data_IF_951690520472
#
_entry.id   IF_951690520472
#
_cell.length_a   1.000
_cell.length_b   1.000
_cell.length_c   1.000
_cell.angle_alpha   90.00
_cell.angle_beta   90.00
_cell.angle_gamma   90.00
#
_symmetry.space_group_name_H-M   'P 1'
#
loop_
_entity.id
_entity.type
_entity.pdbx_description
1 polymer ?
#
# COMPACT_ATOMS: atom_id res chain seq x y z
N UNK A 1 44.38 -34.12 65.43
CA UNK A 1 44.60 -33.64 64.82
C UNK A 1 45.88 -34.02 63.44
N UNK A 2 45.03 -33.89 62.25
CA UNK A 2 43.92 -33.35 61.18
C UNK A 2 44.18 -34.16 59.73
N UNK A 3 43.27 -34.60 59.41
CA UNK A 3 43.46 -35.00 57.35
C UNK A 3 43.40 -33.59 56.86
N UNK A 4 43.89 -34.05 55.95
CA UNK A 4 43.43 -33.55 54.38
C UNK A 4 43.04 -34.75 53.51
N UNK A 5 41.82 -34.85 53.34
CA UNK A 5 40.36 -34.36 52.70
C UNK A 5 40.90 -34.32 50.88
N UNK A 6 40.32 -35.54 50.17
CA UNK A 6 39.91 -36.00 49.16
C UNK A 6 39.41 -35.06 48.28
N UNK A 7 39.41 -35.14 47.29
CA UNK A 7 38.39 -35.35 45.80
C UNK A 7 38.37 -33.99 45.17
N UNK A 8 39.04 -33.91 43.80
CA UNK A 8 38.52 -33.71 42.78
C UNK A 8 37.66 -32.62 42.29
N UNK A 9 37.76 -31.46 41.34
CA UNK A 9 36.79 -30.96 40.22
C UNK A 9 37.05 -30.99 38.70
N UNK A 10 36.99 -31.81 38.23
CA UNK A 10 36.83 -31.31 36.79
C UNK A 10 35.55 -31.18 36.49
N UNK A 11 35.09 -29.82 35.93
CA UNK A 11 34.16 -29.16 35.50
C UNK A 11 34.13 -29.04 34.15
N UNK A 12 34.18 -29.77 33.08
CA UNK A 12 33.74 -29.91 31.97
C UNK A 12 31.92 -28.65 31.81
N UNK A 13 32.34 -27.31 31.26
CA UNK A 13 31.31 -26.20 31.20
C UNK A 13 31.64 -26.16 29.73
N UNK A 14 31.43 -27.33 28.27
CA UNK A 14 31.34 -26.87 27.26
C UNK A 14 29.90 -26.56 27.29
N UNK A 15 29.18 -25.26 27.93
CA UNK A 15 27.68 -24.95 27.33
C UNK A 15 27.76 -24.37 25.43
N UNK A 16 27.88 -25.88 25.08
CA UNK A 16 27.44 -25.15 23.42
C UNK A 16 25.71 -24.85 23.49
N UNK A 17 25.28 -23.55 23.54
CA UNK A 17 24.26 -23.11 23.47
C UNK A 17 24.17 -23.34 22.03
N UNK A 18 23.21 -24.29 21.55
CA UNK A 18 22.77 -24.11 20.43
C UNK A 18 21.24 -23.06 20.57
N UNK A 19 21.80 -21.69 19.35
CA UNK A 19 21.21 -20.81 19.30
C UNK A 19 19.73 -21.68 18.49
N UNK A 20 18.87 -21.23 19.11
CA UNK A 20 17.74 -21.82 18.18
C UNK A 20 17.54 -20.94 17.22
N UNK A 21 17.89 -21.56 16.31
CA UNK A 21 17.38 -20.38 15.17
C UNK A 21 15.83 -20.70 14.93
N UNK A 22 15.15 -19.88 15.57
CA UNK A 22 13.36 -19.79 15.16
C UNK A 22 13.97 -18.65 14.02
N UNK A 23 13.66 -19.49 12.48
CA UNK A 23 13.39 -19.17 11.36
C UNK A 23 11.72 -19.46 11.80
N UNK A 24 11.62 -18.22 12.10
CA UNK A 24 9.41 -17.96 12.26
C UNK A 24 9.48 -18.28 11.04
N UNK A 25 8.63 -19.16 10.39
CA UNK A 25 8.13 -19.23 9.10
C UNK A 25 6.79 -18.63 8.65
N UNK A 26 6.30 -18.29 9.80
CA UNK A 26 4.75 -17.35 9.36
C UNK A 26 5.11 -16.12 9.02
N UNK A 27 4.12 -15.96 8.01
CA UNK A 27 3.69 -15.00 6.54
C UNK A 27 4.17 -13.69 7.58
N UNK A 28 4.80 -13.09 7.71
CA UNK A 28 5.05 -11.33 7.68
C UNK A 28 3.81 -10.58 7.34
N UNK A 29 3.09 -10.20 8.53
CA UNK A 29 2.14 -9.43 8.14
C UNK A 29 2.59 -7.99 7.62
N UNK A 30 2.19 -7.59 6.38
CA UNK A 30 2.78 -6.58 5.62
C UNK A 30 2.41 -4.81 6.55
N UNK A 31 0.63 -4.59 7.06
CA UNK A 31 0.43 -3.99 7.58
C UNK A 31 -0.82 -4.34 8.71
N UNK A 32 -0.33 -3.90 9.73
CA UNK A 32 -1.83 -4.27 10.50
C UNK A 32 -3.19 -3.16 10.45
N UNK A 33 -4.42 -3.90 11.38
CA UNK A 33 -5.37 -3.37 10.95
C UNK A 33 -4.97 -1.58 11.81
N UNK A 34 -4.18 -1.64 12.64
CA UNK A 34 -4.36 -0.31 13.60
C UNK A 34 -3.44 0.35 12.64
N UNK A 35 -2.56 0.25 12.03
CA UNK A 35 -1.53 1.48 10.91
C UNK A 35 -2.57 1.70 9.81
N UNK A 36 -3.38 0.67 9.21
CA UNK A 36 -4.16 1.43 8.37
C UNK A 36 -5.29 2.59 8.78
N UNK A 37 -5.16 2.26 10.33
CA UNK A 37 -6.09 3.99 10.12
C UNK A 37 -5.78 5.06 9.94
N UNK A 38 -4.04 5.08 8.94
CA UNK A 38 -3.33 6.20 8.79
C UNK A 38 -4.18 6.57 7.54
N UNK A 39 -5.02 5.40 7.04
CA UNK A 39 -5.31 5.82 5.51
C UNK A 39 -6.62 6.02 5.55
N UNK A 40 -7.59 5.53 6.33
CA UNK A 40 -8.79 6.21 6.47
C UNK A 40 -9.09 7.12 7.98
N UNK A 41 -8.58 7.15 8.57
CA UNK A 41 -8.47 7.86 10.02
C UNK A 41 -9.24 6.99 10.87
N UNK A 42 -10.37 7.65 12.07
CA UNK A 42 -11.42 7.40 12.65
C UNK A 42 -12.39 6.82 11.57
N UNK A 43 -13.16 7.53 10.74
CA UNK A 43 -14.39 7.47 9.89
C UNK A 43 -13.58 7.84 8.73
N UNK A 44 -13.20 8.86 8.18
CA UNK A 44 -13.12 9.35 6.89
C UNK A 44 -11.32 9.96 6.81
N UNK A 45 -10.73 9.77 5.55
CA UNK A 45 -9.93 11.00 5.26
C UNK A 45 -9.83 10.81 3.54
N UNK A 46 -9.03 12.02 3.43
CA UNK A 46 -8.65 12.72 1.85
C UNK A 46 -7.49 12.38 1.92
N UNK A 47 -7.43 12.02 0.30
CA UNK A 47 -5.71 12.13 0.05
C UNK A 47 -5.89 12.97 -1.55
N UNK A 48 -5.09 13.31 -1.74
CA UNK A 48 -4.67 13.70 -2.94
C UNK A 48 -3.93 12.90 -3.94
N UNK A 49 -4.38 12.84 -5.17
CA UNK A 49 -3.65 12.04 -6.37
C UNK A 49 -2.41 12.96 -6.24
N UNK A 50 -0.98 12.78 -6.67
CA UNK A 50 -0.17 13.75 -6.89
C UNK A 50 0.89 13.21 -8.02
N UNK A 51 1.01 11.96 -7.90
CA UNK A 51 1.24 11.27 -9.54
C UNK A 51 1.21 9.84 -9.45
N UNK A 52 0.93 9.78 -10.94
CA UNK A 52 0.48 8.29 -11.70
C UNK A 52 1.67 8.06 -12.33
N UNK A 53 2.44 6.32 -12.57
CA UNK A 53 2.89 6.08 -12.95
C UNK A 53 2.94 5.15 -13.62
N UNK A 54 4.15 4.94 -14.83
CA UNK A 54 3.83 3.62 -15.67
C UNK A 54 5.20 2.97 -15.13
N UNK A 55 6.07 3.48 -14.50
CA UNK A 55 7.57 2.69 -14.20
C UNK A 55 8.03 3.78 -12.97
N UNK A 56 7.52 3.24 -12.24
CA UNK A 56 7.75 4.51 -10.50
C UNK A 56 9.28 4.50 -10.72
N UNK A 57 10.07 3.07 -10.48
CA UNK A 57 11.50 2.53 -10.49
C UNK A 57 12.39 3.76 -11.46
N UNK A 58 11.99 3.88 -12.98
CA UNK A 58 12.49 5.30 -13.52
C UNK A 58 12.11 6.52 -13.55
N UNK A 59 11.08 6.44 -12.49
CA UNK A 59 10.38 7.44 -12.39
C UNK A 59 9.48 8.53 -13.55
N UNK A 60 9.16 7.70 -13.96
CA UNK A 60 7.97 7.77 -15.74
C UNK A 60 6.79 7.73 -15.57
N UNK A 61 6.23 9.14 -15.20
CA UNK A 61 5.00 9.30 -15.62
C UNK A 61 4.25 8.52 -16.22
N UNK A 62 2.81 7.87 -16.43
CA UNK A 62 1.75 7.65 -17.13
C UNK A 62 1.64 9.19 -18.05
N UNK A 63 0.75 9.02 -19.29
CA UNK A 63 0.55 9.74 -20.20
C UNK A 63 -1.20 10.44 -19.39
N UNK A 64 -1.57 9.57 -18.83
CA UNK A 64 -2.46 10.04 -17.75
C UNK A 64 -2.82 10.61 -16.15
N UNK A 65 -0.87 11.15 -16.09
CA UNK A 65 -0.21 11.82 -15.04
C UNK A 65 -2.02 12.71 -14.62
N UNK A 66 -1.71 13.47 -15.94
CA UNK A 66 -2.35 14.98 -15.40
C UNK A 66 -3.85 14.78 -15.30
N UNK A 67 -4.91 13.66 -16.17
CA UNK A 67 -6.25 13.85 -15.61
C UNK A 67 -6.26 13.06 -14.18
N UNK A 68 -5.45 12.26 -13.56
CA UNK A 68 -4.83 11.88 -12.33
C UNK A 68 -4.55 12.68 -11.47
N UNK A 69 -4.16 13.55 -11.37
CA UNK A 69 -3.22 14.44 -10.55
C UNK A 69 -4.61 15.32 -10.10
N UNK A 70 -4.61 15.42 -8.79
CA UNK A 70 -5.59 16.24 -8.72
C UNK A 70 -6.83 15.80 -7.80
N UNK A 71 -7.04 14.31 -8.61
CA UNK A 71 -8.35 13.77 -7.75
C UNK A 71 -8.56 13.46 -6.54
N UNK A 72 -8.72 13.60 -5.64
CA UNK A 72 -9.35 13.33 -4.65
C UNK A 72 -9.94 12.26 -3.43
N UNK A 73 -9.17 11.45 -3.19
CA UNK A 73 -9.74 9.91 -3.00
C UNK A 73 -9.96 10.07 -1.13
N UNK A 74 -11.14 9.69 -1.11
CA UNK A 74 -11.85 10.06 0.52
C UNK A 74 -12.16 8.49 0.78
N UNK A 75 -11.35 8.11 1.70
CA UNK A 75 -11.34 6.48 1.89
C UNK A 75 -11.94 6.22 3.20
N UNK A 76 -13.36 5.56 2.95
CA UNK A 76 -14.17 5.47 4.01
C UNK A 76 -14.23 4.15 5.27
N UNK A 77 -13.89 4.08 6.21
CA UNK A 77 -13.70 2.92 7.35
C UNK A 77 -14.22 2.01 7.47
N UNK A 78 -15.92 2.65 7.36
CA UNK A 78 -16.96 1.66 7.97
C UNK A 78 -17.13 0.57 6.59
N UNK A 79 -17.19 0.94 5.19
CA UNK A 79 -18.08 0.33 3.93
C UNK A 79 -17.10 -0.08 2.94
N UNK A 80 -15.75 -0.01 3.34
CA UNK A 80 -14.65 -0.53 2.35
C UNK A 80 -14.82 0.05 0.72
N UNK A 81 -15.29 1.40 1.12
CA UNK A 81 -15.64 2.59 -0.40
C UNK A 81 -14.62 3.93 0.06
N UNK A 82 -14.08 3.80 -1.56
CA UNK A 82 -13.57 5.32 -1.77
C UNK A 82 -14.31 6.26 -2.72
N UNK A 83 -15.11 6.78 -2.06
CA UNK A 83 -15.25 8.52 -2.84
C UNK A 83 -14.53 9.19 -3.55
N UNK A 84 -14.47 9.20 -4.50
CA UNK A 84 -13.47 9.85 -5.41
C UNK A 84 -14.00 11.11 -5.90
N UNK A 85 -13.51 12.04 -5.85
CA UNK A 85 -13.92 13.49 -6.66
C UNK A 85 -12.28 13.96 -7.54
N UNK A 86 -12.93 13.81 -8.53
CA UNK A 86 -12.33 13.75 -10.11
C UNK A 86 -11.79 15.42 -10.05
N UNK A 87 -10.46 15.38 -10.73
CA UNK A 87 -10.04 16.23 -11.07
C UNK A 87 -10.31 17.09 -12.41
N UNK A 88 -10.28 18.15 -12.78
CA UNK A 88 -11.03 18.83 -14.04
C UNK A 88 -10.61 18.24 -15.59
N UNK A 89 -8.97 17.34 -15.93
CA UNK A 89 -8.87 17.11 -17.09
C UNK A 89 -9.81 15.19 -17.06
N UNK A 90 -9.91 15.33 -18.18
CA UNK A 90 -10.35 13.91 -19.25
C UNK A 90 -8.90 13.57 -19.64
N UNK A 91 -9.00 12.15 -19.28
CA UNK A 91 -8.05 11.21 -19.51
C UNK A 91 -7.70 10.85 -21.47
N UNK A 92 -8.87 10.59 -21.83
CA UNK A 92 -9.30 10.29 -22.90
C UNK A 92 -9.21 11.11 -24.00
N UNK A 93 -9.90 12.03 -23.38
CA UNK A 93 -11.04 13.15 -24.34
C UNK A 93 -10.56 14.58 -23.20
N UNK A 94 -10.30 15.45 -23.75
CA UNK A 94 -10.04 17.10 -23.35
C UNK A 94 -11.28 16.85 -22.58
N UNK A 95 -12.33 16.93 -23.33
CA UNK A 95 -13.84 17.31 -22.91
C UNK A 95 -14.28 16.18 -23.01
N UNK A 96 -15.00 15.18 -22.52
CA UNK A 96 -15.48 14.19 -22.19
C UNK A 96 -17.04 14.47 -22.41
N UNK A 97 -18.35 13.59 -22.47
CA UNK A 97 -19.34 14.26 -22.20
C UNK A 97 -19.78 13.93 -20.73
N UNK A 98 -19.39 12.18 -20.30
CA UNK A 98 -19.01 12.17 -19.06
C UNK A 98 -18.06 11.40 -18.53
N UNK A 99 -17.86 11.46 -17.29
CA UNK A 99 -16.66 10.99 -16.36
C UNK A 99 -16.87 10.30 -15.51
N UNK A 100 -16.30 8.96 -14.99
CA UNK A 100 -16.64 7.97 -13.86
C UNK A 100 -15.62 7.63 -13.14
N UNK A 101 -15.27 7.81 -12.23
CA UNK A 101 -14.27 6.80 -11.31
C UNK A 101 -14.70 6.32 -10.16
N UNK A 102 -14.52 5.08 -10.01
CA UNK A 102 -15.10 4.22 -8.84
C UNK A 102 -13.49 3.18 -8.30
N UNK A 103 -13.92 3.83 -7.30
CA UNK A 103 -11.89 3.16 -6.34
C UNK A 103 -13.08 2.66 -5.41
N UNK A 104 -12.48 1.30 -4.65
CA UNK A 104 -12.71 0.56 -3.75
C UNK A 104 -11.73 -0.01 -3.30
N UNK A 105 -11.44 -0.41 -1.79
CA UNK A 105 -10.62 -1.16 -1.09
C UNK A 105 -10.61 -2.21 -0.32
N UNK A 106 -9.72 -3.50 -0.12
CA UNK A 106 -9.42 -4.56 0.37
C UNK A 106 -8.58 -4.46 1.43
N UNK A 107 -8.94 -5.28 2.65
CA UNK A 107 -7.78 -5.47 3.25
C UNK A 107 -7.76 -7.10 3.84
N UNK A 108 -6.87 -7.82 3.79
CA UNK A 108 -6.49 -9.21 3.43
C UNK A 108 -5.58 -9.08 5.06
N UNK A 109 -6.69 -8.92 6.26
CA UNK A 109 -6.41 -9.60 7.50
C UNK A 109 -4.91 -10.16 7.54
N UNK A 110 -4.67 -11.71 7.51
CA UNK A 110 -3.59 -12.58 7.48
C UNK A 110 -2.50 -12.04 6.99
N UNK A 111 -2.42 -11.80 5.70
CA UNK A 111 -0.94 -11.15 5.27
C UNK A 111 -1.11 -9.22 5.18
N UNK A 112 -1.92 -8.59 5.88
CA UNK A 112 -1.71 -6.99 5.66
C UNK A 112 -1.53 -6.42 4.82
N UNK A 113 -2.03 -7.10 3.67
CA UNK A 113 -2.23 -6.82 2.63
C UNK A 113 -3.45 -5.72 2.51
N UNK A 114 -3.23 -3.98 1.50
CA UNK A 114 -4.07 -3.55 1.51
C UNK A 114 -4.12 -3.25 0.26
N UNK A 115 -5.13 -3.27 -0.87
CA UNK A 115 -5.21 -3.36 -2.60
C UNK A 115 -6.91 -2.32 -2.24
N UNK A 116 -6.29 -1.27 -2.99
CA UNK A 116 -7.38 -1.03 -4.37
C UNK A 116 -7.31 -1.56 -5.38
N UNK A 117 -8.75 -1.07 -5.60
CA UNK A 117 -9.74 -1.46 -7.06
C UNK A 117 -9.83 -0.58 -7.77
N UNK A 118 -9.70 0.33 -8.72
CA UNK A 118 -9.35 1.40 -9.79
C UNK A 118 -10.29 1.07 -10.41
N UNK A 119 -11.15 1.75 -11.05
CA UNK A 119 -12.11 1.44 -12.17
C UNK A 119 -12.06 3.53 -12.79
N UNK A 120 -11.93 3.74 -13.95
CA UNK A 120 -12.16 4.96 -14.58
C UNK A 120 -12.06 4.60 -16.10
N UNK A 121 -13.60 5.28 -16.36
CA UNK A 121 -14.22 5.45 -17.58
C UNK A 121 -14.59 6.79 -18.37
N UNK A 122 -14.77 7.16 -19.46
CA UNK A 122 -15.19 8.60 -20.04
C UNK A 122 -16.22 8.04 -21.27
N UNK A 123 -17.16 8.79 -21.76
CA UNK A 123 -17.93 8.35 -22.82
C UNK A 123 -17.67 10.15 -23.91
N UNK A 124 -17.40 10.01 -25.22
CA UNK A 124 -17.66 11.60 -25.57
C UNK A 124 -17.91 11.02 -27.53
N UNK A 125 -19.68 11.77 -27.53
CA UNK A 125 -20.09 11.14 -28.53
C UNK A 125 -20.36 9.54 -28.63
N UNK A 126 -20.76 8.70 -29.46
CA UNK A 126 -20.51 7.12 -29.25
C UNK A 126 -19.13 6.64 -28.97
N UNK A 127 -18.18 7.23 -28.27
CA UNK A 127 -16.64 6.67 -28.22
C UNK A 127 -16.64 6.27 -27.18
N UNK A 128 -16.06 5.15 -26.30
CA UNK A 128 -16.25 4.72 -24.69
C UNK A 128 -14.37 4.22 -24.32
N UNK A 129 -14.25 4.94 -23.65
CA UNK A 129 -12.46 4.60 -23.01
C UNK A 129 -12.57 3.80 -21.43
N UNK A 130 -12.42 3.37 -21.02
CA UNK A 130 -12.03 2.72 -19.73
C UNK A 130 -10.45 2.03 -19.28
N UNK A 131 -10.50 2.13 -18.05
CA UNK A 131 -9.32 1.50 -17.37
C UNK A 131 -9.56 0.31 -16.11
N UNK A 132 -8.95 -0.22 -16.36
CA UNK A 132 -9.23 -0.89 -14.53
C UNK A 132 -7.98 -1.56 -14.14
N UNK A 133 -7.40 -1.81 -13.19
CA UNK A 133 -6.41 -2.50 -12.67
C UNK A 133 -6.49 -2.52 -10.66
N UNK A 134 -5.54 -3.13 -10.14
CA UNK A 134 -5.46 -3.03 -9.07
C UNK A 134 -3.89 -2.78 -8.33
N UNK A 135 -3.89 -2.42 -7.25
CA UNK A 135 -2.55 -1.63 -6.80
C UNK A 135 -2.85 -1.83 -5.08
N UNK A 136 -1.81 -2.44 -4.88
CA UNK A 136 -1.24 -2.97 -3.28
C UNK A 136 -0.74 -2.15 -2.76
N UNK A 137 -1.00 -1.04 -1.59
CA UNK A 137 -0.41 -0.31 -0.41
C UNK A 137 1.24 -0.82 -0.16
N UNK A 138 1.95 0.46 -0.73
CA UNK A 138 3.52 -0.53 -0.93
C UNK A 138 4.38 0.56 0.11
N UNK A 139 3.91 1.71 0.52
CA UNK A 139 4.81 2.19 1.70
C UNK A 139 3.02 3.54 2.09
N UNK A 140 3.32 3.78 3.16
CA UNK A 140 2.33 4.37 3.88
C UNK A 140 3.38 5.39 5.24
N UNK A 141 2.75 6.59 5.30
CA UNK A 141 3.14 7.73 6.11
C UNK A 141 1.99 8.66 6.72
N UNK A 142 2.32 9.61 7.88
CA UNK A 142 1.19 10.63 8.19
C UNK A 142 0.68 11.05 6.76
N UNK A 143 1.68 11.70 6.11
CA UNK A 143 1.31 12.57 5.11
C UNK A 143 1.44 11.79 3.35
N UNK A 144 1.75 10.69 3.76
CA UNK A 144 1.98 9.82 1.94
C UNK A 144 1.65 8.49 1.95
N UNK A 145 0.85 7.89 0.76
CA UNK A 145 0.54 6.89 0.68
C UNK A 145 0.79 6.11 -0.86
N UNK A 146 2.15 4.93 -1.09
CA UNK A 146 2.01 4.49 -2.30
C UNK A 146 1.60 3.18 -3.04
N UNK A 147 0.85 3.49 -3.90
CA UNK A 147 -0.13 2.09 -4.31
C UNK A 147 0.66 1.53 -5.65
N UNK A 148 1.02 0.14 -5.35
CA UNK A 148 1.55 0.10 -6.38
C UNK A 148 1.21 -1.45 -7.50
N UNK A 149 2.20 -1.94 -8.23
CA UNK A 149 1.73 -3.26 -8.63
C UNK A 149 2.95 -3.62 -9.59
N UNK A 150 3.79 -4.41 -8.47
CA UNK A 150 4.78 -4.88 -9.12
C UNK A 150 5.63 -5.72 -7.45
N UNK A 151 7.19 -5.59 -7.69
CA UNK A 151 7.59 -6.48 -6.49
C UNK A 151 9.14 -5.39 -6.18
N UNK A 152 9.24 -5.07 -4.91
CA UNK A 152 10.15 -4.23 -4.65
C UNK A 152 10.68 -3.28 -4.86
N UNK A 153 9.84 -2.24 -5.10
CA UNK A 153 10.35 -0.94 -5.27
C UNK A 153 10.10 -0.89 -6.82
N UNK A 154 9.78 -1.88 -7.81
CA UNK A 154 9.83 -1.80 -9.04
C UNK A 154 8.18 -2.44 -9.50
N UNK A 155 7.78 -1.22 -9.86
CA UNK A 155 6.37 -1.10 -9.83
C UNK A 155 5.53 -0.44 -11.22
N UNK A 156 4.98 -1.82 -11.92
CA UNK A 156 4.88 -1.52 -13.35
C UNK A 156 3.54 -0.10 -13.63
N UNK A 157 3.32 0.18 -12.45
CA UNK A 157 2.12 1.04 -12.28
C UNK A 157 2.28 1.22 -10.56
N UNK A 158 1.70 2.92 -10.66
CA UNK A 158 1.64 3.55 -9.24
C UNK A 158 1.34 4.68 -8.90
N UNK A 159 0.37 4.65 -8.32
CA UNK A 159 -0.65 6.22 -7.62
C UNK A 159 0.47 6.65 -6.09
N UNK A 160 0.63 7.67 -6.27
CA UNK A 160 1.12 8.78 -5.28
C UNK A 160 0.25 9.31 -4.68
N UNK A 161 -0.02 8.91 -3.62
CA UNK A 161 -0.85 10.19 -2.94
C UNK A 161 -0.23 10.75 -1.82
N UNK A 162 -1.08 12.18 -1.28
CA UNK A 162 -0.69 12.42 -0.44
C UNK A 162 -1.87 13.52 0.16
N UNK A 163 -1.66 13.44 1.80
CA UNK A 163 -2.81 14.23 2.53
C UNK A 163 -3.52 15.42 1.80
N UNK A 164 -4.82 15.36 1.91
CA UNK A 164 -5.30 16.31 1.42
C UNK A 164 -6.55 17.17 2.65
N UNK A 165 -5.72 18.40 2.54
CA UNK A 165 -6.42 19.57 3.46
C UNK A 165 -7.78 19.75 3.42
#
# INVERSE_FOLDING_TARGET
>A
MQAPKYFLVILLSFTFLMGCKNDDDSPKIKFSAEQLKAVYGNSQKSWRVTAYYTNYSNNELSDFNDCYKDDVYIFKADNQEVEVVLGELGCYWPEPDEQVATVKYFYDEPTGKFIIEHSRGETSGDLFASQYYLLELEEMSETRLLFGSGENGKYSRAIVLEAAE
#
